data_IF_955029877798
#
_entry.id   IF_955029877798
#
_cell.length_a   1.000
_cell.length_b   1.000
_cell.length_c   1.000
_cell.angle_alpha   90.00
_cell.angle_beta   90.00
_cell.angle_gamma   90.00
#
_symmetry.space_group_name_H-M   'P 1'
#
loop_
_entity.id
_entity.type
_entity.pdbx_description
1 polymer ?
#
# COMPACT_ATOMS: atom_id res chain seq x y z
N UNK A 1 -26.65 17.70 9.43
CA UNK A 1 -25.13 17.35 9.09
C UNK A 1 -25.03 17.08 8.02
N UNK A 2 -24.38 18.24 6.93
CA UNK A 2 -23.87 18.14 5.73
C UNK A 2 -22.23 17.42 5.06
N UNK A 3 -22.36 16.99 4.18
CA UNK A 3 -21.04 16.47 3.96
C UNK A 3 -19.97 17.49 3.50
N UNK A 4 -20.31 18.68 3.05
CA UNK A 4 -19.61 20.11 3.19
C UNK A 4 -18.98 20.59 4.61
N UNK A 5 -19.93 20.48 5.56
CA UNK A 5 -19.49 20.50 7.27
C UNK A 5 -18.11 19.38 7.38
N UNK A 6 -18.15 18.48 6.95
CA UNK A 6 -17.45 17.43 7.26
C UNK A 6 -16.01 17.54 6.63
N UNK A 7 -16.20 18.04 5.14
CA UNK A 7 -14.94 18.55 4.33
C UNK A 7 -14.29 19.49 5.40
N UNK A 8 -15.11 20.36 5.73
CA UNK A 8 -14.93 22.23 5.95
C UNK A 8 -13.92 21.64 7.48
N UNK A 9 -14.66 20.76 8.22
CA UNK A 9 -13.88 20.44 9.55
C UNK A 9 -12.61 19.46 9.60
N UNK A 10 -12.53 18.99 8.74
CA UNK A 10 -11.17 17.63 7.91
C UNK A 10 -10.07 19.06 7.57
N UNK A 11 -10.49 19.76 6.40
CA UNK A 11 -9.49 20.57 6.22
C UNK A 11 -8.90 21.80 7.41
N UNK A 12 -9.44 22.39 8.45
CA UNK A 12 -9.07 22.62 9.65
C UNK A 12 -8.18 21.67 10.32
N UNK A 13 -8.96 20.47 10.49
CA UNK A 13 -8.30 19.27 11.75
C UNK A 13 -6.63 19.50 11.07
N UNK A 14 -6.95 19.19 9.59
CA UNK A 14 -5.53 18.69 8.58
C UNK A 14 -4.71 20.33 9.28
N UNK A 15 -4.69 21.03 8.68
CA UNK A 15 -4.05 22.71 8.82
C UNK A 15 -4.00 23.36 10.12
N UNK A 16 -4.49 23.22 10.76
CA UNK A 16 -4.80 23.50 12.57
C UNK A 16 -4.94 25.25 12.23
N UNK A 17 -5.45 25.68 11.32
CA UNK A 17 -5.49 26.91 10.66
C UNK A 17 -6.64 27.73 10.11
N UNK A 18 -7.82 28.29 10.63
CA UNK A 18 -8.67 28.49 9.56
C UNK A 18 -8.53 29.21 8.28
N UNK A 19 -7.64 30.39 8.30
CA UNK A 19 -7.06 30.92 6.96
C UNK A 19 -6.07 29.60 5.88
N UNK A 20 -5.40 29.00 6.73
CA UNK A 20 -5.01 28.17 5.07
C UNK A 20 -5.60 27.19 4.93
N UNK A 21 -7.08 26.45 5.50
CA UNK A 21 -8.07 25.66 5.36
C UNK A 21 -8.87 25.88 4.49
N UNK A 22 -9.03 27.08 4.88
CA UNK A 22 -10.46 28.02 4.08
C UNK A 22 -10.07 28.32 2.00
N UNK A 23 -8.68 28.66 2.19
CA UNK A 23 -7.73 28.31 1.16
C UNK A 23 -7.56 27.48 0.30
N UNK A 24 -7.78 26.52 0.84
CA UNK A 24 -7.88 25.22 0.48
C UNK A 24 -8.86 24.35 0.13
N UNK A 25 -9.97 25.36 0.40
CA UNK A 25 -11.04 24.79 0.13
C UNK A 25 -11.70 25.64 -0.89
N UNK A 26 -10.90 26.97 -1.59
CA UNK A 26 -11.26 28.36 -2.42
C UNK A 26 -12.90 28.84 -1.54
N UNK A 27 -12.55 28.87 -0.43
CA UNK A 27 -13.74 29.17 0.36
C UNK A 27 -13.10 30.98 1.46
N UNK A 28 -14.47 31.58 1.64
CA UNK A 28 -13.92 32.60 2.82
C UNK A 28 -14.06 32.02 3.98
N UNK A 29 -12.78 32.66 4.72
CA UNK A 29 -12.91 32.13 6.07
C UNK A 29 -14.10 32.21 7.06
N UNK A 30 -14.86 33.39 6.65
CA UNK A 30 -16.13 33.44 7.72
C UNK A 30 -17.27 32.40 6.98
N UNK A 31 -17.11 31.72 6.16
CA UNK A 31 -17.88 30.94 5.60
C UNK A 31 -17.32 29.50 5.92
N UNK A 32 -16.49 29.25 6.12
CA UNK A 32 -15.51 27.90 6.87
C UNK A 32 -15.84 27.70 8.32
N UNK A 33 -15.86 28.96 8.68
CA UNK A 33 -16.48 29.25 10.37
C UNK A 33 -16.97 29.05 10.74
N UNK A 34 -18.21 29.57 9.71
CA UNK A 34 -20.10 28.98 9.99
C UNK A 34 -20.30 27.99 10.10
N UNK A 35 -19.64 26.95 8.84
CA UNK A 35 -19.82 25.84 8.54
C UNK A 35 -19.17 25.05 9.52
N UNK A 36 -17.96 25.31 10.50
CA UNK A 36 -17.67 24.67 11.57
C UNK A 36 -19.01 24.62 12.62
N UNK A 37 -18.91 25.56 12.99
CA UNK A 37 -20.27 26.46 14.17
C UNK A 37 -21.33 25.54 13.67
N UNK A 38 -22.14 25.56 12.61
CA UNK A 38 -23.41 24.41 12.08
C UNK A 38 -23.54 23.50 12.62
N UNK A 39 -22.02 22.71 12.20
CA UNK A 39 -21.54 21.45 12.62
C UNK A 39 -21.24 21.14 14.02
N UNK A 40 -20.71 21.79 14.87
CA UNK A 40 -20.48 22.04 16.57
C UNK A 40 -21.74 22.17 17.02
N UNK A 41 -22.68 22.92 16.18
CA UNK A 41 -24.49 23.04 16.73
C UNK A 41 -25.12 22.06 16.72
N UNK A 42 -25.03 20.92 15.62
CA UNK A 42 -25.54 19.64 15.13
C UNK A 42 -25.17 18.59 16.04
N UNK A 43 -23.75 18.60 16.29
CA UNK A 43 -23.39 17.55 16.85
C UNK A 43 -23.35 18.23 18.73
N UNK A 44 -23.87 19.22 18.89
CA UNK A 44 -23.66 19.31 20.86
C UNK A 44 -22.89 19.65 21.05
N UNK A 45 -21.54 19.73 20.63
CA UNK A 45 -19.94 19.29 21.19
C UNK A 45 -19.36 20.55 20.29
N UNK A 46 -18.22 20.86 20.96
CA UNK A 46 -16.94 21.81 20.37
C UNK A 46 -15.96 20.57 19.99
N UNK A 47 -15.56 20.80 18.56
CA UNK A 47 -14.20 19.84 17.91
C UNK A 47 -13.18 20.88 17.85
N UNK A 48 -13.28 22.19 18.30
CA UNK A 48 -11.88 22.92 18.03
C UNK A 48 -11.82 23.48 19.51
N UNK A 49 -10.89 23.77 20.05
CA UNK A 49 -10.32 24.68 21.07
C UNK A 49 -10.17 25.74 20.48
N UNK A 50 -10.37 26.99 20.70
CA UNK A 50 -9.68 28.39 19.92
C UNK A 50 -9.34 29.10 21.39
N UNK A 51 -7.96 29.07 21.09
CA UNK A 51 -7.16 30.81 21.54
C UNK A 51 -6.76 31.56 20.91
N UNK A 52 -6.43 32.91 21.02
CA UNK A 52 -5.85 33.99 20.29
C UNK A 52 -4.54 33.45 19.34
N UNK A 53 -3.95 32.27 20.11
CA UNK A 53 -2.46 31.94 19.26
C UNK A 53 -2.62 31.10 18.70
N UNK A 54 -3.76 29.85 18.52
CA UNK A 54 -3.58 28.39 18.78
C UNK A 54 -4.69 27.16 18.82
N UNK A 55 -5.06 27.17 17.70
CA UNK A 55 -6.24 26.07 17.22
C UNK A 55 -6.06 24.62 17.21
N UNK A 56 -6.59 23.58 18.25
CA UNK A 56 -6.67 22.32 18.70
C UNK A 56 -7.62 21.88 18.46
N UNK A 57 -7.63 20.29 18.04
CA UNK A 57 -8.64 19.33 18.03
C UNK A 57 -9.22 19.15 19.94
N UNK A 58 -9.96 19.16 19.87
CA UNK A 58 -11.31 18.51 21.00
C UNK A 58 -10.94 16.94 20.87
N UNK A 59 -11.22 16.05 22.03
CA UNK A 59 -11.54 14.95 21.76
C UNK A 59 -11.96 14.45 21.21
N UNK A 60 -13.38 14.95 21.10
CA UNK A 60 -14.95 14.99 20.28
C UNK A 60 -14.27 15.05 18.84
N UNK A 61 -13.42 16.22 18.68
CA UNK A 61 -12.86 16.57 17.60
C UNK A 61 -11.70 15.74 16.78
N UNK A 62 -10.90 15.08 17.65
CA UNK A 62 -9.88 13.70 17.39
C UNK A 62 -11.01 12.75 16.75
N UNK A 63 -12.07 11.98 17.69
CA UNK A 63 -13.23 10.98 17.71
C UNK A 63 -13.30 11.20 16.17
N UNK A 64 -14.29 12.57 15.76
CA UNK A 64 -14.77 12.92 14.19
C UNK A 64 -13.68 12.79 13.39
N UNK A 65 -12.89 13.35 13.57
CA UNK A 65 -11.84 13.01 12.30
C UNK A 65 -11.53 11.59 11.55
N UNK A 66 -11.69 11.20 12.10
CA UNK A 66 -11.98 9.76 11.70
C UNK A 66 -12.96 9.10 10.97
N UNK A 67 -14.06 9.36 11.52
CA UNK A 67 -14.94 8.57 11.15
C UNK A 67 -15.29 9.91 9.89
N UNK A 68 -15.10 11.17 9.84
CA UNK A 68 -15.61 11.88 8.51
C UNK A 68 -14.91 11.58 7.65
N UNK A 69 -13.59 11.07 7.98
CA UNK A 69 -12.67 10.64 6.54
C UNK A 69 -13.14 9.37 6.03
N UNK A 70 -14.04 8.57 6.90
CA UNK A 70 -14.78 7.13 6.37
C UNK A 70 -15.91 7.59 5.78
N UNK A 71 -16.80 8.58 6.05
CA UNK A 71 -17.58 9.14 5.91
C UNK A 71 -17.78 9.51 4.18
N UNK A 72 -16.69 10.51 4.08
CA UNK A 72 -16.70 11.47 3.06
C UNK A 72 -15.73 10.30 2.05
N UNK A 73 -14.76 9.61 2.26
CA UNK A 73 -14.32 8.78 1.58
C UNK A 73 -15.50 7.25 0.97
N UNK A 74 -16.49 7.37 1.52
CA UNK A 74 -17.72 6.44 0.91
C UNK A 74 -18.50 7.16 0.05
N UNK A 75 -18.72 8.82 0.97
CA UNK A 75 -19.26 9.41 -0.35
C UNK A 75 -18.91 9.77 -1.66
N UNK A 76 -17.68 9.82 -1.72
CA UNK A 76 -16.86 10.22 -2.89
C UNK A 76 -16.79 8.91 -3.62
N UNK A 77 -16.49 7.48 -3.21
CA UNK A 77 -16.59 6.43 -3.71
C UNK A 77 -18.12 6.04 -4.50
N UNK A 78 -19.18 6.78 -3.61
CA UNK A 78 -20.57 6.21 -4.72
C UNK A 78 -20.90 7.16 -5.13
N UNK A 79 -20.66 8.62 -5.11
CA UNK A 79 -20.34 9.73 -6.85
C UNK A 79 -19.11 9.05 -7.75
N UNK A 80 -18.46 8.32 -7.30
CA UNK A 80 -17.49 7.90 -8.78
C UNK A 80 -18.32 6.60 -9.08
N UNK A 81 -18.70 5.69 -8.38
CA UNK A 81 -19.37 4.80 -9.21
C UNK A 81 -20.54 5.45 -10.11
N UNK A 82 -21.35 6.58 -9.47
CA UNK A 82 -22.51 7.52 -10.32
C UNK A 82 -21.99 8.35 -11.75
N UNK A 83 -20.92 8.46 -11.63
CA UNK A 83 -20.24 9.95 -12.24
C UNK A 83 -19.41 8.68 -13.58
N UNK A 84 -18.86 7.39 -12.88
CA UNK A 84 -18.57 6.37 -14.33
C UNK A 84 -19.64 6.10 -15.50
N UNK A 85 -20.41 6.78 -15.90
CA UNK A 85 -21.10 6.82 -17.37
C UNK A 85 -22.06 5.64 -17.14
N UNK A 86 -23.48 5.80 -17.07
CA UNK A 86 -24.22 5.02 -17.51
C UNK A 86 -24.55 4.48 -18.67
N UNK A 87 -23.23 4.87 -19.37
CA UNK A 87 -23.37 4.35 -21.08
C UNK A 87 -21.97 3.37 -21.15
N UNK A 88 -21.06 3.01 -20.26
CA UNK A 88 -20.53 1.56 -20.46
C UNK A 88 -21.04 0.50 -19.81
N UNK A 89 -21.49 -0.69 -20.90
CA UNK A 89 -22.05 -1.36 -20.16
C UNK A 89 -21.06 -2.95 -20.13
N UNK A 90 -19.99 -2.82 -19.87
CA UNK A 90 -18.87 -3.48 -19.34
C UNK A 90 -18.71 -3.33 -17.98
N UNK A 91 -18.72 -4.48 -17.47
CA UNK A 91 -18.22 -4.83 -16.11
C UNK A 91 -16.88 -4.29 -16.04
N UNK A 92 -16.96 -3.58 -14.53
CA UNK A 92 -15.54 -3.31 -13.70
C UNK A 92 -15.07 -3.42 -12.51
N UNK A 93 -13.85 -3.98 -12.94
CA UNK A 93 -13.00 -4.53 -11.33
C UNK A 93 -11.79 -3.68 -11.02
N UNK A 94 -11.46 -2.79 -10.47
CA UNK A 94 -10.35 -2.07 -9.37
C UNK A 94 -9.97 -2.85 -8.36
N UNK A 95 -8.13 -3.05 -9.24
CA UNK A 95 -7.40 -3.69 -8.43
C UNK A 95 -6.64 -2.67 -7.80
N UNK A 96 -5.50 -2.95 -6.41
CA UNK A 96 -4.74 -2.63 -6.05
C UNK A 96 -3.89 -3.42 -5.86
N UNK A 97 -2.33 -3.19 -6.04
CA UNK A 97 -1.46 -4.07 -5.52
C UNK A 97 -0.41 -3.38 -5.42
N UNK A 98 0.73 -4.22 -4.79
CA UNK A 98 2.25 -3.98 -4.73
C UNK A 98 3.06 -4.04 -5.61
N UNK A 99 4.15 -3.33 -5.97
CA UNK A 99 5.42 -3.11 -6.80
C UNK A 99 5.58 -4.63 -7.20
N UNK A 100 5.60 -5.51 -6.30
CA UNK A 100 6.43 -7.35 -6.31
C UNK A 100 5.18 -8.30 -7.04
N UNK A 101 3.69 -7.65 -6.32
CA UNK A 101 2.65 -8.37 -7.01
C UNK A 101 2.26 -7.81 -8.37
N UNK A 102 2.74 -6.83 -8.95
CA UNK A 102 2.37 -6.16 -10.80
C UNK A 102 3.15 -6.87 -10.95
N UNK A 103 4.65 -7.24 -10.96
CA UNK A 103 5.51 -7.71 -11.43
C UNK A 103 5.56 -9.91 -11.07
N UNK A 104 5.02 -9.88 -10.00
CA UNK A 104 5.21 -11.81 -10.07
C UNK A 104 3.77 -12.25 -10.62
N UNK A 105 2.73 -11.68 -9.80
CA UNK A 105 1.72 -12.56 -9.98
C UNK A 105 0.34 -11.96 -11.36
N UNK A 106 0.41 -11.11 -11.13
CA UNK A 106 -0.64 -9.95 -12.12
C UNK A 106 -0.10 -10.54 -13.53
N UNK A 107 0.46 -9.77 -14.17
CA UNK A 107 0.80 -10.75 -15.99
C UNK A 107 0.13 -12.15 -16.25
N UNK A 108 0.36 -13.21 -15.21
CA UNK A 108 -0.35 -13.71 -15.29
C UNK A 108 -1.87 -14.32 -15.28
N UNK A 109 -2.25 -13.52 -13.97
CA UNK A 109 -3.52 -13.49 -13.28
C UNK A 109 -4.59 -12.68 -14.46
N UNK A 110 -3.80 -11.43 -15.02
CA UNK A 110 -4.94 -10.98 -15.89
C UNK A 110 -4.61 -11.69 -17.14
N UNK A 111 -4.02 -12.32 -17.85
CA UNK A 111 -3.89 -13.11 -18.68
C UNK A 111 -4.88 -14.02 -19.18
N UNK A 112 -5.22 -14.92 -18.13
CA UNK A 112 -6.25 -15.77 -17.55
C UNK A 112 -7.31 -15.25 -17.70
N UNK A 113 -7.45 -14.33 -17.05
CA UNK A 113 -8.81 -13.78 -16.47
C UNK A 113 -9.36 -13.41 -17.57
N UNK A 114 -8.88 -12.64 -18.02
CA UNK A 114 -9.11 -12.01 -19.67
C UNK A 114 -9.74 -13.14 -20.81
N UNK A 115 -9.27 -14.33 -20.36
CA UNK A 115 -9.24 -15.52 -21.85
C UNK A 115 -11.11 -15.94 -21.50
N UNK A 116 -11.18 -16.01 -19.68
CA UNK A 116 -12.35 -16.30 -19.69
C UNK A 116 -13.51 -15.12 -19.24
N UNK A 117 -13.44 -13.93 -19.30
CA UNK A 117 -14.18 -12.58 -19.20
C UNK A 117 -13.46 -12.02 -19.38
N UNK A 118 -13.96 -11.75 -21.14
CA UNK A 118 -12.93 -10.80 -22.37
C UNK A 118 -14.04 -9.44 -22.30
N UNK A 119 -15.49 -9.81 -21.21
CA UNK A 119 -16.19 -8.40 -21.74
C UNK A 119 -15.24 -7.31 -20.32
N UNK A 120 -15.11 -7.75 -19.31
CA UNK A 120 -14.49 -7.22 -18.11
C UNK A 120 -13.51 -6.06 -18.24
N UNK A 121 -13.56 -5.40 -17.85
CA UNK A 121 -12.45 -4.15 -17.51
C UNK A 121 -11.82 -3.99 -16.33
N UNK A 122 -10.35 -4.24 -16.71
CA UNK A 122 -9.78 -4.19 -15.30
C UNK A 122 -9.03 -3.19 -15.26
N UNK A 123 -9.09 -2.30 -14.19
CA UNK A 123 -8.66 -1.12 -13.70
C UNK A 123 -7.01 -1.27 -12.79
N UNK A 124 -5.92 -0.96 -12.81
CA UNK A 124 -4.77 -1.22 -12.72
C UNK A 124 -4.01 0.08 -11.26
N UNK A 125 -4.09 -0.47 -9.59
CA UNK A 125 -3.45 0.73 -8.94
C UNK A 125 -2.77 -0.07 -8.41
N UNK A 126 -1.44 0.71 -8.63
CA UNK A 126 0.22 0.30 -7.94
C UNK A 126 0.13 1.32 -7.06
N UNK A 127 0.27 0.75 -5.29
CA UNK A 127 0.75 1.79 -4.66
C UNK A 127 1.29 0.92 -3.18
N UNK A 128 1.64 1.15 -2.31
CA UNK A 128 1.47 0.37 -1.21
C UNK A 128 0.67 0.13 -0.32
N UNK A 129 0.92 -0.76 0.59
CA UNK A 129 -0.33 -1.60 1.06
C UNK A 129 -0.82 -0.06 2.16
N UNK A 130 -0.20 0.85 2.89
CA UNK A 130 -0.54 1.55 3.37
C UNK A 130 -1.40 2.68 3.25
N UNK A 131 -1.16 2.75 1.65
CA UNK A 131 -2.31 3.69 0.77
C UNK A 131 -3.26 2.76 -0.19
N UNK A 132 -3.21 1.57 -0.45
CA UNK A 132 -4.22 0.76 -0.77
C UNK A 132 -5.24 0.34 0.25
N UNK A 133 -5.15 -0.28 1.60
CA UNK A 133 -6.53 0.03 2.26
C UNK A 133 -7.16 0.49 2.61
N UNK A 134 -6.92 2.30 2.53
CA UNK A 134 -7.78 2.91 2.99
C UNK A 134 -8.99 3.41 1.29
N UNK A 135 -7.96 2.95 0.22
CA UNK A 135 -8.71 2.97 -0.95
C UNK A 135 -9.58 2.05 -0.85
N UNK A 136 -9.45 0.54 -0.52
CA UNK A 136 -10.25 -0.50 -0.55
C UNK A 136 -11.24 -0.05 0.97
N UNK A 137 -10.83 0.15 1.79
CA UNK A 137 -11.94 0.64 2.66
C UNK A 137 -13.13 1.47 2.16
N UNK A 138 -12.68 2.55 1.28
CA UNK A 138 -13.50 3.95 0.61
C UNK A 138 -14.02 3.55 -0.49
N UNK A 139 -14.16 1.90 -0.85
CA UNK A 139 -14.68 1.31 -2.29
C UNK A 139 -13.97 2.36 -3.62
N UNK A 140 -12.94 2.80 -3.50
CA UNK A 140 -12.37 3.01 -4.47
C UNK A 140 -11.51 1.83 -5.35
N UNK A 141 -11.41 0.63 -4.39
CA UNK A 141 -10.70 -0.47 -5.19
C UNK A 141 -11.76 -1.11 -4.76
N UNK A 142 -11.73 -2.84 -5.53
CA UNK A 142 -12.64 -3.92 -4.94
C UNK A 142 -11.85 -4.72 -4.80
N UNK A 143 -10.61 -4.89 -4.75
CA UNK A 143 -9.80 -6.16 -4.09
C UNK A 143 -8.44 -5.44 -4.34
N UNK A 144 -7.52 -5.73 -3.37
CA UNK A 144 -6.09 -5.51 -2.99
C UNK A 144 -4.92 -6.66 -3.27
N UNK A 145 -4.09 -6.57 -3.79
CA UNK A 145 -3.12 -7.72 -3.19
C UNK A 145 -1.67 -7.15 -2.56
N UNK A 146 -1.63 -7.29 -1.05
CA UNK A 146 -1.04 -6.21 -0.73
C UNK A 146 0.15 -7.47 0.44
N UNK A 147 0.73 -6.99 1.08
CA UNK A 147 1.29 -7.60 2.86
C UNK A 147 0.74 -7.08 3.39
N UNK A 148 -0.30 -8.24 4.34
CA UNK A 148 -1.04 -7.62 5.29
C UNK A 148 -0.13 -7.18 6.54
N UNK A 149 -0.92 -6.03 7.32
CA UNK A 149 -0.48 -5.49 8.81
C UNK A 149 -0.30 -6.79 9.32
N UNK A 150 0.55 -6.86 10.90
CA UNK A 150 0.26 -7.84 11.66
C UNK A 150 -1.32 -8.27 12.09
N UNK A 151 -1.90 -6.70 12.51
CA UNK A 151 -3.56 -6.72 12.66
C UNK A 151 -4.05 -5.88 11.38
N UNK A 152 -4.99 -6.87 10.79
CA UNK A 152 -6.03 -6.51 9.74
C UNK A 152 -7.54 -6.26 10.39
N UNK A 153 -8.06 -5.25 9.56
CA UNK A 153 -9.09 -4.84 10.71
C UNK A 153 -10.26 -6.27 10.13
N UNK A 154 -11.36 -6.71 11.08
CA UNK A 154 -12.17 -7.56 10.87
C UNK A 154 -13.29 -7.41 9.55
N UNK A 155 -13.57 -5.85 9.23
CA UNK A 155 -13.98 -5.88 7.99
C UNK A 155 -13.52 -6.26 6.59
N UNK A 156 -12.70 -6.67 6.39
CA UNK A 156 -11.70 -7.00 5.59
C UNK A 156 -11.56 -8.55 5.59
N UNK A 157 -12.28 -8.88 4.37
CA UNK A 157 -12.00 -10.59 3.56
C UNK A 157 -10.70 -10.75 3.06
N UNK A 158 -9.79 -11.83 3.70
CA UNK A 158 -8.96 -12.00 2.91
C UNK A 158 -8.27 -13.53 2.40
N UNK A 159 -6.90 -13.93 1.15
CA UNK A 159 -7.14 -15.10 1.03
C UNK A 159 -5.64 -14.95 1.19
N UNK A 160 -4.64 -15.74 1.85
CA UNK A 160 -3.49 -15.95 1.73
C UNK A 160 -3.12 -16.88 0.07
N UNK A 161 -1.76 -16.11 -0.36
CA UNK A 161 -1.61 -16.64 -1.65
C UNK A 161 -0.34 -17.04 -1.51
N UNK A 162 0.96 -16.63 -1.11
CA UNK A 162 2.22 -17.29 -0.85
C UNK A 162 2.67 -16.22 0.04
N UNK A 163 3.92 -17.23 0.49
CA UNK A 163 5.17 -16.48 1.15
C UNK A 163 6.28 -16.29 0.34
N UNK A 164 6.41 -14.70 -0.19
CA UNK A 164 7.43 -14.33 -1.29
C UNK A 164 8.53 -14.56 -0.52
N UNK A 165 9.91 -15.53 -1.46
CA UNK A 165 10.90 -15.13 -0.44
C UNK A 165 12.24 -14.03 -1.17
N UNK A 166 12.84 -13.93 0.18
CA UNK A 166 13.34 -12.28 -0.20
C UNK A 166 15.21 -13.09 -0.93
N UNK A 167 15.47 -12.35 -1.89
CA UNK A 167 16.71 -12.67 -2.56
C UNK A 167 17.47 -11.67 -2.71
N UNK A 168 19.10 -11.75 -3.07
CA UNK A 168 20.14 -10.73 -2.69
C UNK A 168 20.57 -10.17 -4.35
N UNK A 169 19.86 -8.52 -4.68
CA UNK A 169 20.41 -8.12 -5.24
C UNK A 169 21.77 -7.54 -5.33
N UNK A 170 22.67 -7.40 -6.06
CA UNK A 170 24.22 -7.43 -5.97
C UNK A 170 24.63 -6.86 -7.27
N UNK A 171 25.73 -6.27 -7.07
CA UNK A 171 26.37 -5.57 -8.93
C UNK A 171 26.94 -6.61 -9.64
N UNK A 172 26.86 -6.62 -11.19
CA UNK A 172 26.84 -7.81 -11.54
C UNK A 172 28.69 -8.04 -11.66
N UNK A 173 29.39 -7.29 -11.08
CA UNK A 173 30.96 -7.44 -11.02
C UNK A 173 31.01 -7.68 -9.17
N UNK A 174 30.20 -7.97 -8.55
CA UNK A 174 30.48 -8.55 -6.90
C UNK A 174 30.57 -9.83 -6.95
N UNK A 175 31.47 -10.62 -6.17
CA UNK A 175 32.36 -11.95 -6.14
C UNK A 175 31.27 -12.91 -6.14
N UNK A 176 30.02 -12.90 -5.14
CA UNK A 176 29.29 -13.19 -5.56
C UNK A 176 28.15 -13.59 -6.63
N UNK A 177 28.33 -12.35 -7.86
CA UNK A 177 27.63 -12.72 -8.75
C UNK A 177 27.37 -14.12 -9.68
N UNK A 178 28.33 -14.90 -9.96
CA UNK A 178 28.06 -15.83 -10.10
C UNK A 178 27.46 -17.41 -9.29
N UNK A 179 27.60 -16.82 -8.01
CA UNK A 179 27.18 -18.04 -7.27
C UNK A 179 25.62 -18.66 -7.26
N UNK A 180 25.31 -19.46 -7.28
CA UNK A 180 23.87 -19.94 -7.12
C UNK A 180 23.27 -19.57 -5.67
N UNK A 181 24.00 -19.70 -4.98
CA UNK A 181 22.99 -19.52 -3.34
C UNK A 181 24.29 -18.59 -2.26
N UNK A 182 23.82 -17.39 -1.48
CA UNK A 182 24.78 -16.48 -0.44
C UNK A 182 24.38 -17.42 0.95
N UNK A 183 25.10 -17.22 1.83
CA UNK A 183 24.53 -17.36 3.28
C UNK A 183 24.90 -16.60 3.62
N UNK A 184 23.62 -16.07 4.41
CA UNK A 184 23.35 -14.66 5.21
C UNK A 184 24.71 -14.39 6.08
N UNK A 185 25.78 -15.09 6.51
CA UNK A 185 26.90 -14.90 7.52
C UNK A 185 27.51 -14.23 6.45
N UNK A 186 27.95 -14.72 5.44
CA UNK A 186 28.91 -14.04 4.09
C UNK A 186 28.39 -12.63 4.10
N UNK A 187 27.80 -11.87 4.49
CA UNK A 187 27.25 -10.62 4.56
C UNK A 187 27.51 -9.42 5.52
N UNK A 188 28.11 -10.49 6.45
CA UNK A 188 28.78 -9.85 7.73
C UNK A 188 29.81 -8.32 7.06
N UNK A 189 29.36 -7.53 7.95
CA UNK A 189 30.46 -6.15 7.11
C UNK A 189 30.15 -5.61 5.63
N UNK A 190 29.28 -6.14 5.00
CA UNK A 190 29.06 -5.52 3.50
C UNK A 190 27.90 -4.42 3.47
N UNK A 191 28.46 -3.40 2.90
CA UNK A 191 27.41 -2.15 2.45
C UNK A 191 26.08 -2.96 2.30
N UNK A 192 24.69 -2.67 2.88
CA UNK A 192 23.26 -2.93 2.80
C UNK A 192 23.10 -1.82 2.20
N UNK A 193 21.78 -2.08 1.41
CA UNK A 193 20.91 -1.03 1.16
C UNK A 193 19.56 -1.29 1.74
N UNK A 194 19.04 -0.78 2.45
CA UNK A 194 17.86 -1.05 3.31
C UNK A 194 16.43 -0.04 2.92
N UNK A 195 15.05 -0.84 2.49
CA UNK A 195 14.00 -0.41 2.59
C UNK A 195 13.60 0.93 3.44
N UNK A 196 12.63 1.66 3.64
CA UNK A 196 12.26 2.68 4.37
C UNK A 196 11.55 1.85 5.33
N UNK A 197 11.59 1.89 6.80
CA UNK A 197 11.03 0.89 7.33
C UNK A 197 9.31 1.81 7.51
N UNK A 198 9.11 2.97 7.49
CA UNK A 198 7.64 3.60 7.83
C UNK A 198 7.07 3.03 6.71
N UNK A 199 7.34 3.09 5.53
CA UNK A 199 6.73 2.94 4.47
C UNK A 199 6.85 1.14 3.59
N UNK A 200 7.61 0.38 3.93
CA UNK A 200 7.99 -0.63 3.44
C UNK A 200 7.93 -1.75 4.72
N UNK A 201 7.53 -1.80 5.59
CA UNK A 201 8.16 -2.80 7.10
C UNK A 201 8.28 -3.89 6.86
N UNK A 202 7.61 -4.91 6.37
CA UNK A 202 7.79 -6.05 5.65
C UNK A 202 9.43 -6.08 5.40
N UNK A 203 9.53 -5.55 4.32
CA UNK A 203 10.72 -5.81 3.37
C UNK A 203 12.19 -5.38 3.97
N UNK A 204 11.75 -4.24 4.83
CA UNK A 204 12.61 -3.51 6.09
C UNK A 204 13.10 -4.69 7.07
N UNK A 205 11.63 -5.44 7.74
CA UNK A 205 11.53 -5.97 8.90
C UNK A 205 12.67 -7.60 8.21
N UNK A 206 12.12 -8.11 7.21
CA UNK A 206 13.02 -9.04 6.60
C UNK A 206 14.34 -9.56 6.65
N UNK A 207 14.41 -8.03 6.32
CA UNK A 207 16.14 -8.29 6.35
C UNK A 207 16.81 -8.23 6.94
N UNK A 208 16.09 -7.45 8.24
CA UNK A 208 16.72 -7.21 9.93
C UNK A 208 17.12 -8.57 10.68
N UNK A 209 15.74 -9.41 10.27
CA UNK A 209 15.20 -10.76 10.93
C UNK A 209 16.48 -11.80 10.37
N UNK A 210 16.37 -11.73 9.13
CA UNK A 210 17.89 -12.53 8.81
C UNK A 210 18.77 -12.40 9.05
N UNK A 211 19.13 -10.99 9.64
CA UNK A 211 20.88 -10.62 9.97
C UNK A 211 20.68 -11.48 11.27
N UNK A 212 19.59 -10.59 11.93
CA UNK A 212 19.67 -11.23 13.52
C UNK A 212 19.87 -12.60 13.80
N UNK A 213 18.86 -13.48 12.96
CA UNK A 213 19.24 -14.76 13.52
C UNK A 213 20.16 -15.64 13.01
N UNK A 214 21.27 -14.99 11.83
CA UNK A 214 22.53 -15.21 11.89
C UNK A 214 23.71 -14.73 12.90
N UNK A 215 23.01 -13.90 13.61
CA UNK A 215 23.54 -13.27 14.34
C UNK A 215 24.73 -12.82 14.11
N UNK A 216 24.68 -11.71 13.20
CA UNK A 216 25.74 -10.46 12.73
C UNK A 216 24.55 -9.04 12.56
N UNK A 217 25.69 -8.21 12.62
CA UNK A 217 25.08 -6.88 11.83
C UNK A 217 24.98 -6.38 10.78
N UNK A 218 23.54 -5.80 11.14
CA UNK A 218 23.78 -5.03 9.52
C UNK A 218 24.46 -4.09 9.27
N UNK A 219 25.34 -3.77 8.30
CA UNK A 219 26.01 -2.36 8.16
C UNK A 219 25.34 -1.59 6.80
N UNK A 220 24.27 -0.27 7.17
CA UNK A 220 23.46 0.10 6.85
C UNK A 220 24.70 1.15 6.10
N UNK A 221 24.40 1.01 4.20
CA UNK A 221 25.03 2.02 3.31
C UNK A 221 23.99 3.40 3.06
N UNK A 222 23.03 3.04 2.53
CA UNK A 222 21.90 3.33 2.52
C UNK A 222 20.20 3.13 2.59
N UNK A 223 19.67 4.04 2.89
CA UNK A 223 17.98 4.13 2.85
C UNK A 223 17.24 4.77 1.68
N UNK A 224 16.52 3.64 1.11
CA UNK A 224 15.84 4.30 0.17
C UNK A 224 14.32 3.88 -0.30
N UNK A 225 13.33 4.44 -0.64
CA UNK A 225 11.95 4.18 -0.33
C UNK A 225 11.29 3.15 -1.42
N UNK A 226 11.97 3.41 -2.67
CA UNK A 226 11.34 2.82 -3.77
C UNK A 226 12.63 1.65 -4.33
N UNK A 227 11.58 0.63 -4.56
CA UNK A 227 12.40 -0.81 -4.86
C UNK A 227 13.06 -0.55 -6.23
N UNK A 228 12.39 0.32 -7.53
CA UNK A 228 13.69 0.71 -8.28
C UNK A 228 15.04 1.57 -7.92
N UNK A 229 14.59 2.50 -7.39
CA UNK A 229 15.59 2.96 -6.78
C UNK A 229 16.51 2.17 -5.60
N UNK A 230 16.12 1.45 -4.94
CA UNK A 230 17.01 0.36 -4.34
C UNK A 230 18.16 -0.71 -5.56
N UNK A 231 17.51 -1.17 -6.48
CA UNK A 231 17.91 -1.94 -7.35
C UNK A 231 19.22 -1.05 -8.48
N UNK A 232 18.50 0.09 -8.78
CA UNK A 232 19.57 1.29 -9.43
C UNK A 232 20.82 1.71 -8.20
N UNK A 233 20.35 1.41 -6.80
CA UNK A 233 21.67 1.67 -6.32
C UNK A 233 22.75 1.15 -5.94
N UNK A 234 22.09 -0.60 -6.05
CA UNK A 234 22.84 -1.84 -6.64
C UNK A 234 23.85 -1.64 -7.70
N UNK A 235 23.28 -1.25 -8.76
CA UNK A 235 23.64 -1.59 -10.11
C UNK A 235 24.87 -0.63 -10.02
N UNK A 236 24.75 0.71 -9.58
CA UNK A 236 26.13 1.96 -9.05
C UNK A 236 27.00 1.19 -8.19
N UNK A 237 26.61 0.32 -7.42
CA UNK A 237 27.41 -0.31 -6.45
C UNK A 237 27.83 0.54 -4.98
N UNK A 238 27.10 0.85 -4.81
CA UNK A 238 26.78 1.64 -3.60
C UNK A 238 26.20 0.59 -1.97
N UNK A 239 26.10 -0.13 -2.50
CA UNK A 239 25.87 -1.72 -1.67
C UNK A 239 25.08 -2.65 -2.45
N UNK A 240 24.78 -3.57 -1.24
CA UNK A 240 24.11 -5.11 -1.85
C UNK A 240 22.18 -4.67 -0.91
N UNK A 241 21.33 -5.61 -1.63
CA UNK A 241 20.24 -5.74 -1.02
C UNK A 241 19.46 -6.71 -1.05
N UNK A 242 18.46 -6.96 -0.21
CA UNK A 242 17.32 -7.94 0.16
C UNK A 242 16.24 -7.63 -0.60
N UNK A 243 15.65 -7.85 -0.95
CA UNK A 243 14.48 -7.80 -2.14
C UNK A 243 13.86 -9.22 -2.65
N UNK A 244 12.02 -8.87 -2.69
CA UNK A 244 11.47 -9.89 -2.81
C UNK A 244 11.74 -10.88 -3.83
N UNK A 245 11.52 -11.77 -4.26
CA UNK A 245 12.24 -12.51 -5.06
C UNK A 245 11.51 -12.45 -6.92
N UNK A 246 10.52 -11.98 -7.10
CA UNK A 246 9.79 -11.37 -8.10
C UNK A 246 10.69 -10.55 -8.99
N UNK A 247 11.36 -9.51 -7.63
CA UNK A 247 12.24 -8.75 -8.43
C UNK A 247 13.00 -8.72 -9.40
N UNK A 248 13.44 -10.34 -9.25
CA UNK A 248 14.36 -10.80 -10.56
C UNK A 248 13.98 -10.72 -11.57
N UNK A 249 12.64 -10.65 -11.90
CA UNK A 249 12.22 -9.98 -13.42
C UNK A 249 12.24 -8.89 -13.91
N UNK A 250 12.64 -7.98 -13.21
CA UNK A 250 13.55 -6.80 -13.90
C UNK A 250 14.97 -7.15 -14.42
N UNK A 251 14.85 -6.98 -15.34
CA UNK A 251 16.11 -6.87 -16.41
C UNK A 251 16.65 -5.95 -16.05
N UNK A 252 17.61 -5.84 -15.15
CA UNK A 252 18.30 -4.66 -15.04
C UNK A 252 19.92 -4.68 -15.31
N UNK A 253 20.44 -3.75 -16.44
CA UNK A 253 21.46 -4.36 -16.79
C UNK A 253 22.79 -3.63 -14.97
N UNK A 254 24.20 -4.44 -15.16
CA UNK A 254 24.64 -4.54 -14.07
C UNK A 254 24.46 -5.01 -12.71
N UNK A 255 22.99 -5.40 -12.48
CA UNK A 255 22.62 -6.17 -11.01
C UNK A 255 22.59 -7.54 -11.62
N UNK A 256 22.69 -8.49 -10.54
CA UNK A 256 22.63 -10.09 -10.76
C UNK A 256 21.91 -9.93 -9.11
N UNK A 257 20.95 -11.02 -9.65
CA UNK A 257 19.78 -11.60 -7.78
C UNK A 257 20.55 -12.87 -7.83
N UNK A 258 20.86 -13.46 -6.60
CA UNK A 258 21.71 -14.47 -6.07
C UNK A 258 20.14 -15.33 -4.87
N UNK A 259 20.42 -16.55 -4.33
CA UNK A 259 19.15 -17.02 -3.87
C UNK A 259 19.73 -16.86 -2.48
N UNK A 260 19.66 -16.50 -1.23
CA UNK A 260 19.79 -16.44 0.03
C UNK A 260 19.33 -17.69 0.98
N UNK A 261 20.35 -18.49 1.39
CA UNK A 261 20.10 -19.85 1.65
C UNK A 261 19.39 -19.42 3.26
N UNK A 262 17.82 -20.23 3.53
CA UNK A 262 17.80 -20.02 4.58
C UNK A 262 16.34 -19.50 4.71
N UNK A 263 16.69 -18.42 3.14
CA UNK A 263 15.38 -16.82 3.09
C UNK A 263 14.20 -17.83 2.75
N UNK A 264 14.41 -18.91 2.34
CA UNK A 264 12.66 -19.99 1.90
C UNK A 264 11.97 -19.74 2.77
N UNK A 265 12.48 -19.77 4.08
CA UNK A 265 11.62 -19.79 5.35
C UNK A 265 11.19 -19.04 6.16
N UNK A 266 11.82 -17.81 5.58
CA UNK A 266 11.45 -16.06 5.94
C UNK A 266 10.80 -15.72 4.61
N UNK A 267 9.78 -15.97 4.31
CA UNK A 267 8.98 -15.00 3.37
C UNK A 267 7.92 -13.94 3.78
N UNK A 268 8.01 -13.05 2.95
CA UNK A 268 7.25 -11.57 3.13
C UNK A 268 5.33 -12.44 2.58
N UNK A 269 4.60 -12.29 3.50
CA UNK A 269 3.43 -13.00 3.51
C UNK A 269 2.95 -11.89 2.05
N UNK A 270 1.91 -12.73 0.89
CA UNK A 270 1.09 -12.10 -0.13
C UNK A 270 -0.36 -12.31 0.35
N UNK A 271 -1.15 -11.39 0.26
CA UNK A 271 -2.42 -11.96 0.56
C UNK A 271 -3.72 -11.14 -0.74
N UNK A 272 -4.66 -12.18 -0.95
CA UNK A 272 -5.54 -10.94 -1.56
C UNK A 272 -6.31 -10.27 -0.74
N UNK A 273 -7.22 -9.43 -0.47
CA UNK A 273 -7.87 -8.70 0.19
C UNK A 273 -8.76 -7.39 -0.38
N UNK A 274 -10.39 -7.94 0.39
CA UNK A 274 -11.44 -7.42 -0.01
C UNK A 274 -12.10 -6.81 1.05
N UNK A 275 -13.59 -5.88 0.91
CA UNK A 275 -14.15 -5.76 1.73
C UNK A 275 -15.49 -6.88 2.26
N UNK A 276 -15.24 -7.42 3.44
CA UNK A 276 -15.44 -8.66 3.66
C UNK A 276 -17.88 -7.98 3.69
N UNK A 277 -17.98 -8.89 3.37
CA UNK A 277 -20.03 -8.92 3.10
C UNK A 277 -20.32 -8.05 2.07
N UNK A 278 -19.12 -7.04 1.15
CA UNK A 278 -20.04 -6.93 -0.20
C UNK A 278 -19.83 -8.17 -1.30
N UNK A 279 -21.26 -8.27 -1.83
CA UNK A 279 -21.16 -9.18 -2.86
C UNK A 279 -20.47 -8.51 -4.05
N UNK A 280 -19.74 -9.05 -4.67
CA UNK A 280 -18.92 -9.07 -6.45
C UNK A 280 -18.80 -9.80 -7.00
N UNK A 281 -19.13 -10.19 -7.85
CA UNK A 281 -19.34 -11.43 -8.81
C UNK A 281 -18.07 -11.77 -9.58
N UNK A 282 -17.59 -10.55 -10.09
CA UNK A 282 -16.35 -10.28 -11.03
C UNK A 282 -15.15 -10.80 -9.75
N UNK A 283 -15.07 -10.28 -9.03
CA UNK A 283 -14.13 -10.05 -7.82
C UNK A 283 -13.83 -11.85 -7.14
N UNK A 284 -15.06 -12.31 -6.76
CA UNK A 284 -15.65 -13.88 -7.07
C UNK A 284 -14.89 -14.47 -8.00
N UNK A 285 -15.34 -14.31 -8.89
CA UNK A 285 -14.52 -15.11 -9.60
C UNK A 285 -13.37 -14.65 -10.01
N UNK A 286 -12.48 -14.00 -9.70
CA UNK A 286 -10.90 -13.77 -9.70
C UNK A 286 -10.12 -14.08 -8.53
N UNK A 287 -11.05 -14.60 -7.65
CA UNK A 287 -10.14 -15.25 -6.49
C UNK A 287 -10.66 -16.97 -6.37
N UNK A 288 -11.43 -17.22 -7.39
CA UNK A 288 -11.80 -18.50 -7.59
C UNK A 288 -10.58 -19.17 -8.52
N UNK A 289 -10.36 -18.19 -9.37
CA UNK A 289 -9.16 -18.43 -10.33
C UNK A 289 -8.00 -18.45 -9.93
N UNK A 290 -7.24 -17.60 -8.33
CA UNK A 290 -6.56 -18.00 -7.89
C UNK A 290 -6.43 -19.21 -7.25
N UNK A 291 -7.72 -19.84 -6.42
CA UNK A 291 -7.90 -20.78 -5.64
C UNK A 291 -7.28 -22.42 -6.82
N UNK A 292 -8.21 -22.28 -8.05
CA UNK A 292 -7.68 -23.19 -9.20
C UNK A 292 -6.23 -23.07 -9.79
N UNK A 293 -5.34 -22.28 -9.89
CA UNK A 293 -4.02 -21.47 -10.06
C UNK A 293 -3.11 -21.29 -9.15
N UNK A 294 -2.38 -21.96 -8.36
CA UNK A 294 -1.55 -21.51 -7.42
C UNK A 294 -0.20 -21.51 -8.47
N UNK A 295 -0.17 -22.06 -9.15
CA UNK A 295 1.17 -22.04 -9.93
C UNK A 295 1.34 -20.30 -10.48
N UNK A 296 0.54 -19.52 -10.31
CA UNK A 296 0.91 -17.66 -10.87
C UNK A 296 1.30 -17.70 -9.44
N UNK A 297 1.45 -17.62 -8.76
CA UNK A 297 2.39 -17.59 -7.35
C UNK A 297 2.86 -18.28 -6.86
N UNK A 298 3.11 -19.31 -6.73
CA UNK A 298 4.18 -20.16 -6.30
C UNK A 298 5.61 -20.37 -7.09
#
# INVERSE_FOLDING_TARGET
MELQHLRCFLAVAETLHFGQAAQKLDMLPSALGRNIRLLEETLGTRLFTRSTRRVALTENGVLLREEARKLLAHADAIMLQFRQNPRRSQPLLRVGTIDSAAIGLLPGLLQLFRQHYPTVEIQLFEDKTVHLLPKLKSGRLDLVFIRPPAQLDAQFGRAFLCNEPGILALPASHPFADRETVDIAELEGMPMILPERRSRPHSHDLTMNLFHTAGIEVTVSQMADEKQTIINLVAAGIGLAIVPAWSSRYLMPGVKFVQLNGAEQIGMPLEAVWMAGAQDEIRDNMLAMLEEHPELYV
#
